data_IF_566902077596
#
_entry.id   IF_566902077596
#
_cell.length_a   1.000
_cell.length_b   1.000
_cell.length_c   1.000
_cell.angle_alpha   90.00
_cell.angle_beta   90.00
_cell.angle_gamma   90.00
#
_symmetry.space_group_name_H-M   'P 1'
#
loop_
_entity.id
_entity.type
_entity.pdbx_description
1 polymer ?
#
# COMPACT_ATOMS: atom_id res chain seq x y z
N UNK A 1 1.14 19.99 2.39
CA UNK A 1 1.80 19.04 1.76
C UNK A 1 3.30 18.53 2.25
N UNK A 2 3.45 19.12 3.54
CA UNK A 2 5.09 19.46 4.59
C UNK A 2 5.68 17.53 4.55
N UNK A 3 4.51 16.68 4.50
CA UNK A 3 5.29 15.56 4.76
C UNK A 3 5.33 14.71 3.18
N UNK A 4 5.29 15.30 2.10
CA UNK A 4 5.51 14.78 0.99
C UNK A 4 7.20 14.39 1.23
N UNK A 5 7.69 13.39 0.51
CA UNK A 5 9.21 12.79 0.05
C UNK A 5 9.41 12.61 -1.49
N UNK A 6 9.74 13.92 -1.65
CA UNK A 6 10.53 13.95 -2.92
C UNK A 6 12.06 14.42 -3.58
N UNK A 7 12.38 13.62 -3.12
CA UNK A 7 13.56 13.90 -3.69
C UNK A 7 14.46 13.99 -4.98
N UNK A 8 13.86 13.05 -5.51
CA UNK A 8 13.77 13.48 -6.82
C UNK A 8 13.19 14.71 -8.02
N UNK A 9 11.72 14.91 -7.87
CA UNK A 9 11.32 15.46 -8.59
C UNK A 9 11.22 17.32 -8.00
N UNK A 10 11.52 16.85 -6.46
CA UNK A 10 11.62 18.61 -5.92
C UNK A 10 9.88 18.47 -5.90
N UNK A 11 8.92 18.04 -6.39
CA UNK A 11 7.59 18.11 -6.76
C UNK A 11 6.17 17.70 -5.24
N UNK A 12 6.43 18.41 -4.48
CA UNK A 12 5.03 17.86 -3.66
C UNK A 12 4.04 17.65 -3.89
N UNK A 13 3.44 16.75 -3.89
CA UNK A 13 1.45 16.82 -4.46
C UNK A 13 1.16 16.10 -3.06
N UNK A 14 -0.32 16.66 -2.83
CA UNK A 14 -0.61 16.20 -2.46
C UNK A 14 -2.33 15.61 -2.26
N UNK A 15 -3.09 14.82 -1.36
CA UNK A 15 -4.35 14.49 -1.54
C UNK A 15 -5.12 14.17 -0.56
N UNK A 16 -6.42 14.64 -0.21
CA UNK A 16 -7.11 14.18 0.83
C UNK A 16 -8.54 13.78 0.43
N UNK A 17 -8.90 12.27 1.10
CA UNK A 17 -10.17 11.86 0.68
C UNK A 17 -11.48 11.67 1.68
N UNK A 18 -12.31 12.09 1.06
CA UNK A 18 -13.42 12.17 2.25
C UNK A 18 -14.46 10.72 1.89
N UNK A 19 -14.21 9.97 3.46
CA UNK A 19 -15.39 8.75 3.15
C UNK A 19 -16.32 8.91 3.49
N UNK A 20 -17.14 7.89 2.71
CA UNK A 20 -18.78 8.13 3.27
C UNK A 20 -19.15 8.12 4.69
N UNK A 21 -18.07 7.43 5.64
CA UNK A 21 -18.29 7.61 7.31
C UNK A 21 -18.01 9.03 7.55
N UNK A 22 -18.16 10.17 6.92
CA UNK A 22 -17.21 11.47 7.09
C UNK A 22 -15.40 11.42 7.73
N UNK A 23 -15.10 10.43 7.61
CA UNK A 23 -13.66 10.03 7.33
C UNK A 23 -12.88 10.99 6.96
N UNK A 24 -11.44 11.44 7.31
CA UNK A 24 -10.76 11.99 6.34
C UNK A 24 -9.80 11.71 6.19
N UNK A 25 -8.71 11.12 4.93
CA UNK A 25 -7.89 10.43 5.16
C UNK A 25 -6.79 11.62 3.94
N UNK A 26 -5.44 11.78 4.91
CA UNK A 26 -4.52 12.78 4.24
C UNK A 26 -3.26 11.87 3.63
N UNK A 27 -2.94 12.30 2.90
CA UNK A 27 -1.99 11.52 1.48
C UNK A 27 -0.84 12.45 1.09
N UNK A 28 0.74 12.22 0.39
CA UNK A 28 1.02 12.80 0.13
C UNK A 28 2.07 12.12 -1.26
N UNK A 29 2.59 12.66 -1.69
CA UNK A 29 3.59 11.94 -3.06
C UNK A 29 5.25 11.22 -2.05
N UNK A 30 5.77 10.10 -3.15
CA UNK A 30 6.76 9.30 -2.06
C UNK A 30 7.66 8.42 -3.29
N UNK A 31 9.05 9.42 -3.25
CA UNK A 31 9.85 9.10 -4.08
C UNK A 31 11.10 8.90 -3.46
N UNK A 32 11.79 7.47 -3.99
CA UNK A 32 12.92 6.88 -3.58
C UNK A 32 14.50 6.79 -4.17
N UNK A 33 15.49 7.19 -4.18
CA UNK A 33 16.68 7.73 -4.57
C UNK A 33 17.34 5.45 -4.72
N UNK A 34 17.63 5.72 -5.57
CA UNK A 34 18.07 4.56 -5.98
C UNK A 34 17.46 3.10 -6.40
N UNK A 35 16.08 3.41 -6.67
CA UNK A 35 15.21 2.96 -7.01
C UNK A 35 14.21 2.88 -8.68
N UNK A 36 14.18 2.10 -9.30
CA UNK A 36 13.47 2.54 -10.47
C UNK A 36 12.11 3.64 -10.04
N UNK A 37 11.66 4.55 -10.92
CA UNK A 37 10.44 5.12 -10.82
C UNK A 37 9.64 4.35 -10.71
N UNK A 38 9.19 3.13 -10.92
CA UNK A 38 7.72 2.27 -10.58
C UNK A 38 7.41 2.52 -8.51
N UNK A 39 9.15 2.17 -8.15
CA UNK A 39 8.74 2.46 -6.67
C UNK A 39 8.05 3.90 -6.04
N UNK A 40 7.80 4.81 -7.17
CA UNK A 40 7.23 5.88 -6.93
C UNK A 40 5.41 5.87 -6.12
N UNK A 41 5.31 6.28 -4.59
CA UNK A 41 4.42 6.42 -4.71
C UNK A 41 3.38 7.33 -4.59
N UNK A 42 2.18 7.90 -5.71
CA UNK A 42 1.18 8.93 -5.60
C UNK A 42 0.59 9.22 -4.63
N UNK A 43 0.27 10.27 -4.79
CA UNK A 43 -0.80 10.95 -3.66
C UNK A 43 -2.16 10.30 -3.37
N UNK A 44 -2.25 10.01 -4.74
CA UNK A 44 -3.79 9.51 -4.99
C UNK A 44 -3.82 7.88 -4.36
N UNK A 45 -2.44 7.42 -4.76
CA UNK A 45 -2.03 5.60 -4.58
C UNK A 45 -1.93 5.82 -3.03
N UNK A 46 -1.04 6.35 -2.82
CA UNK A 46 -0.82 6.78 -1.00
C UNK A 46 -2.57 6.63 -0.60
N UNK A 47 -3.07 7.87 -0.65
CA UNK A 47 -4.61 8.16 -0.47
C UNK A 47 -5.60 6.56 0.10
N UNK A 48 -5.67 6.38 -1.33
CA UNK A 48 -6.23 4.57 -1.27
C UNK A 48 -5.54 3.58 -0.32
N UNK A 49 -4.76 3.35 -0.37
CA UNK A 49 -3.82 2.78 0.57
C UNK A 49 -3.96 2.88 2.04
N UNK A 50 -4.04 4.19 2.33
CA UNK A 50 -4.37 4.85 3.88
C UNK A 50 -5.73 4.44 4.06
N UNK A 51 -6.77 4.85 3.61
CA UNK A 51 -7.67 4.29 3.07
C UNK A 51 -8.37 2.93 3.72
N UNK A 52 -7.64 2.19 3.10
CA UNK A 52 -7.66 0.82 3.05
C UNK A 52 -7.15 0.18 4.61
N UNK A 53 -6.26 0.44 4.96
CA UNK A 53 -5.36 0.32 5.85
C UNK A 53 -6.38 0.58 7.00
N UNK A 54 -7.23 1.91 7.13
CA UNK A 54 -7.35 2.45 8.43
C UNK A 54 -8.81 2.19 9.18
N UNK A 55 -9.76 1.81 8.02
CA UNK A 55 -10.94 1.45 8.16
C UNK A 55 -11.78 1.59 6.51
N UNK A 56 -12.50 0.92 5.82
CA UNK A 56 -13.08 0.10 4.66
C UNK A 56 -14.15 0.99 4.50
N UNK A 57 -13.86 2.29 4.07
CA UNK A 57 -15.10 3.36 3.68
C UNK A 57 -14.78 3.34 1.81
N UNK A 58 -16.23 3.79 1.41
CA UNK A 58 -16.39 4.07 -0.10
C UNK A 58 -16.11 5.36 0.14
N UNK A 59 -14.97 5.85 -0.64
CA UNK A 59 -14.31 6.95 -0.86
C UNK A 59 -15.53 8.11 -1.95
N UNK A 60 -15.86 9.55 -1.48
CA UNK A 60 -16.83 10.00 -1.80
C UNK A 60 -16.41 11.28 -2.57
N UNK A 61 -15.62 11.28 -2.64
CA UNK A 61 -14.81 12.69 -3.30
C UNK A 61 -12.68 12.69 -2.49
N UNK A 62 -11.92 13.03 -3.55
CA UNK A 62 -10.75 13.66 -3.39
C UNK A 62 -10.79 15.24 -3.29
N UNK A 63 -9.69 15.64 -2.86
CA UNK A 63 -9.29 17.10 -2.97
C UNK A 63 -7.65 16.92 -3.36
N UNK A 64 -7.40 17.09 -4.55
CA UNK A 64 -6.10 16.93 -5.52
C UNK A 64 -5.08 18.17 -5.56
N UNK A 65 -3.73 18.41 -5.39
CA UNK A 65 -3.03 19.30 -5.27
C UNK A 65 -3.23 19.60 -7.02
N UNK A 66 -2.47 18.94 -7.73
CA UNK A 66 -2.50 18.78 -9.16
C UNK A 66 -3.32 17.64 -10.03
N UNK A 67 -3.63 17.68 -11.09
CA UNK A 67 -4.33 16.89 -12.07
C UNK A 67 -3.72 15.38 -11.92
N UNK A 68 -4.95 14.40 -11.66
CA UNK A 68 -3.95 13.14 -11.46
C UNK A 68 -3.47 12.71 -12.85
N UNK A 69 -2.33 12.08 -12.81
CA UNK A 69 -2.04 11.18 -14.12
C UNK A 69 -2.81 10.22 -14.55
N UNK A 70 -2.54 9.51 -15.58
CA UNK A 70 -3.35 8.62 -15.88
C UNK A 70 -3.14 7.16 -15.21
N UNK A 71 -1.76 7.44 -14.82
CA UNK A 71 -1.68 5.51 -13.68
C UNK A 71 -2.60 5.77 -12.50
N UNK A 72 -2.77 7.12 -12.11
CA UNK A 72 -3.55 7.41 -10.76
C UNK A 72 -5.12 7.27 -11.07
N UNK A 73 -5.53 7.60 -12.50
CA UNK A 73 -7.02 7.52 -12.67
C UNK A 73 -7.10 5.88 -12.90
N UNK A 74 -6.45 5.58 -13.38
CA UNK A 74 -6.34 3.92 -13.63
C UNK A 74 -6.44 3.12 -12.30
N UNK A 75 -5.12 3.77 -11.19
CA UNK A 75 -5.85 2.92 -9.99
C UNK A 75 -6.52 3.15 -9.22
N UNK A 76 -7.43 4.59 -9.30
CA UNK A 76 -8.84 4.74 -8.90
C UNK A 76 -10.13 3.79 -9.66
N UNK A 77 -9.94 2.83 -10.49
CA UNK A 77 -10.82 1.86 -11.21
C UNK A 77 -10.44 0.77 -9.86
N UNK A 78 -9.82 0.27 -9.76
CA UNK A 78 -9.72 -0.56 -8.13
C UNK A 78 -10.85 -0.11 -7.38
N UNK A 79 -11.40 0.97 -6.87
CA UNK A 79 -12.63 1.11 -6.07
C UNK A 79 -13.99 1.10 -7.00
N UNK A 80 -14.68 0.04 -5.72
CA UNK A 80 -16.04 -0.42 -6.42
C UNK A 80 -16.63 1.57 -6.14
N UNK A 81 -17.26 1.23 -7.86
CA UNK A 81 -18.21 2.72 -7.96
C UNK A 81 -17.09 3.78 -8.24
N UNK A 82 -15.83 3.31 -8.53
CA UNK A 82 -14.51 4.95 -9.17
C UNK A 82 -15.32 5.80 -9.94
N UNK A 83 -16.42 5.49 -10.70
CA UNK A 83 -16.58 6.71 -11.54
C UNK A 83 -17.46 7.72 -11.27
N UNK A 84 -17.94 7.27 -10.09
CA UNK A 84 -18.82 8.63 -9.26
C UNK A 84 -18.38 9.09 -8.41
N UNK A 85 -16.55 8.88 -8.15
CA UNK A 85 -15.69 9.30 -7.07
C UNK A 85 -15.50 11.02 -8.20
N UNK A 86 -15.67 12.19 -6.77
CA UNK A 86 -15.52 13.57 -7.37
C UNK A 86 -14.52 13.92 -7.01
N UNK A 87 -13.60 14.70 -7.91
CA UNK A 87 -12.49 15.07 -7.46
C UNK A 87 -12.16 16.57 -7.97
N UNK A 88 -11.80 17.18 -7.11
CA UNK A 88 -11.75 18.94 -7.23
C UNK A 88 -9.78 19.13 -7.59
N UNK A 89 -9.02 19.57 -7.55
CA UNK A 89 -8.09 19.32 -8.26
C UNK A 89 -7.26 21.71 -7.76
N UNK A 90 -6.96 21.61 -6.76
CA UNK A 90 -6.46 22.88 -6.11
C UNK A 90 -5.87 23.94 -7.10
N UNK A 91 -4.93 23.44 -7.59
CA UNK A 91 -4.28 23.91 -8.50
C UNK A 91 -4.47 24.49 -9.85
N UNK A 92 -6.21 23.98 -9.99
CA UNK A 92 -6.51 24.36 -11.50
C UNK A 92 -7.97 25.19 -10.98
N UNK A 93 -9.02 25.45 -12.18
CA UNK A 93 -10.26 25.82 -11.73
C UNK A 93 -11.15 25.51 -10.84
N UNK A 94 -10.68 24.74 -9.84
CA UNK A 94 -11.04 24.05 -8.80
C UNK A 94 -12.57 23.62 -9.06
N UNK A 95 -12.76 22.94 -10.08
CA UNK A 95 -14.16 22.25 -10.60
C UNK A 95 -14.04 21.13 -10.32
N UNK A 96 -15.28 20.23 -9.78
CA UNK A 96 -15.36 19.41 -9.25
C UNK A 96 -15.81 18.34 -10.89
N UNK A 97 -15.09 17.29 -11.05
CA UNK A 97 -15.12 16.18 -12.01
C UNK A 97 -15.29 14.74 -11.27
N UNK A 98 -15.95 14.01 -11.94
CA UNK A 98 -16.11 12.48 -11.78
C UNK A 98 -14.53 11.87 -12.42
N UNK A 99 -14.31 11.01 -11.82
CA UNK A 99 -13.29 10.11 -11.99
C UNK A 99 -13.22 9.68 -13.65
N UNK A 100 -15.23 9.94 -13.69
CA UNK A 100 -15.57 9.19 -15.06
C UNK A 100 -15.55 10.07 -16.54
N UNK A 101 -15.46 11.48 -15.70
CA UNK A 101 -15.35 12.38 -16.98
C UNK A 101 -13.65 12.43 -16.74
N UNK A 102 -12.43 11.92 -16.14
CA UNK A 102 -11.35 12.08 -16.03
C UNK A 102 -10.51 11.15 -16.91
N UNK A 103 -11.25 9.71 -17.13
CA UNK A 103 -10.94 8.52 -17.50
C UNK A 103 -11.63 8.01 -18.20
N UNK A 104 -12.49 8.26 -19.49
CA UNK A 104 -13.77 8.01 -19.88
C UNK A 104 -13.08 6.77 -20.52
N UNK A 105 -14.32 5.77 -21.11
CA UNK A 105 -14.40 4.19 -21.00
C UNK A 105 -13.04 3.50 -20.40
N UNK A 106 -13.37 3.63 -18.83
CA UNK A 106 -11.75 2.58 -18.42
C UNK A 106 -11.80 1.33 -18.81
N UNK A 107 -10.79 0.49 -18.79
CA UNK A 107 -10.71 -0.79 -18.33
C UNK A 107 -10.49 -0.75 -16.86
N UNK A 108 -11.13 -1.86 -16.03
CA UNK A 108 -11.15 -2.12 -14.91
C UNK A 108 -11.36 -3.94 -14.49
N UNK A 109 -11.98 -3.47 -12.83
CA UNK A 109 -11.96 -4.41 -12.53
C UNK A 109 -12.95 -5.30 -12.95
N UNK A 110 -14.47 -5.20 -13.60
CA UNK A 110 -14.90 -5.74 -13.92
C UNK A 110 -15.27 -5.96 -15.89
N UNK A 111 -14.04 -6.03 -16.40
CA UNK A 111 -13.42 -6.63 -17.79
C UNK A 111 -12.86 -8.38 -17.18
N UNK A 112 -12.54 -7.97 -16.27
CA UNK A 112 -11.66 -9.52 -15.56
C UNK A 112 -12.46 -10.12 -14.56
N UNK A 113 -12.60 -9.46 -13.86
CA UNK A 113 -13.41 -10.38 -12.48
C UNK A 113 -15.09 -10.27 -12.29
N UNK A 114 -15.64 -11.24 -11.98
CA UNK A 114 -16.73 -11.59 -11.47
C UNK A 114 -17.21 -10.37 -10.44
N UNK A 115 -18.49 -9.94 -10.50
CA UNK A 115 -19.27 -8.68 -10.17
C UNK A 115 -18.77 -8.99 -8.34
N UNK A 116 -18.76 -10.09 -7.67
CA UNK A 116 -19.22 -10.66 -6.10
C UNK A 116 -17.54 -10.36 -5.64
N UNK A 117 -16.28 -10.54 -6.58
CA UNK A 117 -14.70 -9.80 -6.34
C UNK A 117 -15.10 -8.84 -5.29
N UNK A 118 -14.64 -8.97 -4.02
CA UNK A 118 -14.16 -7.20 -3.31
C UNK A 118 -13.10 -7.07 -3.71
N UNK A 119 -13.16 -5.48 -3.82
CA UNK A 119 -12.25 -4.46 -4.66
C UNK A 119 -11.32 -3.56 -3.17
N UNK A 120 -10.42 -2.82 -3.78
CA UNK A 120 -9.54 -2.60 -3.20
C UNK A 120 -9.74 -2.06 -1.48
N UNK A 121 -10.89 -1.39 -1.55
CA UNK A 121 -11.62 -0.93 -0.49
C UNK A 121 -12.29 -1.44 0.79
N UNK A 122 -12.83 -3.03 -0.43
CA UNK A 122 -13.57 -3.91 0.41
C UNK A 122 -12.93 -4.86 1.30
N UNK A 123 -13.79 -5.60 2.34
CA UNK A 123 -13.63 -6.62 2.81
C UNK A 123 -12.77 -7.95 2.32
N UNK A 124 -11.46 -8.18 2.72
CA UNK A 124 -10.48 -8.84 2.26
C UNK A 124 -9.93 -10.01 3.55
N UNK A 125 -10.35 -11.55 3.39
CA UNK A 125 -9.81 -12.26 4.19
C UNK A 125 -9.80 -13.31 2.94
N UNK A 126 -7.92 -13.41 2.89
CA UNK A 126 -7.19 -14.69 2.33
C UNK A 126 -6.88 -15.60 3.57
N UNK A 127 -7.41 -16.73 3.60
CA UNK A 127 -6.62 -17.78 4.42
C UNK A 127 -5.27 -18.11 4.34
N UNK A 128 -4.78 -17.88 5.36
CA UNK A 128 -3.01 -18.66 4.93
C UNK A 128 -3.24 -19.42 5.84
N UNK A 129 -2.50 -21.04 5.01
CA UNK A 129 -2.48 -22.33 6.09
C UNK A 129 -0.98 -22.67 5.40
N UNK A 130 -0.70 -23.41 7.28
CA UNK A 130 0.44 -24.17 7.28
C UNK A 130 1.72 -23.29 8.50
N UNK A 131 2.51 -24.23 9.13
CA UNK A 131 3.42 -23.69 10.21
C UNK A 131 4.02 -22.65 8.48
N UNK A 132 5.20 -21.55 8.57
CA UNK A 132 6.12 -20.85 7.79
C UNK A 132 7.12 -22.03 7.63
N UNK A 133 7.42 -22.32 6.32
CA UNK A 133 8.59 -22.90 6.15
C UNK A 133 9.85 -22.17 6.52
N UNK A 134 10.40 -22.35 7.39
CA UNK A 134 12.09 -22.27 8.45
C UNK A 134 12.29 -20.36 7.48
N UNK A 135 11.58 -19.32 8.49
CA UNK A 135 12.19 -18.26 8.45
C UNK A 135 13.89 -18.02 7.63
N UNK A 136 14.03 -17.07 6.53
CA UNK A 136 15.47 -17.26 6.31
C UNK A 136 16.15 -15.89 6.54
N UNK A 137 16.89 -16.17 7.85
CA UNK A 137 17.06 -15.00 8.81
C UNK A 137 18.23 -14.14 8.09
N UNK A 138 18.23 -12.82 6.97
CA UNK A 138 19.21 -12.64 6.19
C UNK A 138 20.27 -11.81 6.93
N UNK A 139 19.88 -11.17 8.27
CA UNK A 139 20.75 -10.51 8.98
C UNK A 139 20.93 -9.96 10.40
N UNK A 140 21.02 -10.86 11.15
CA UNK A 140 20.49 -11.65 12.55
C UNK A 140 20.51 -10.59 13.76
N UNK A 141 19.28 -9.81 14.71
CA UNK A 141 19.44 -10.04 15.92
C UNK A 141 17.95 -10.20 15.65
N UNK A 142 18.10 -11.36 16.97
CA UNK A 142 17.18 -12.12 17.52
C UNK A 142 16.81 -11.32 19.06
N UNK A 143 15.47 -10.68 18.90
CA UNK A 143 15.04 -10.31 19.77
C UNK A 143 13.62 -11.24 19.87
N UNK A 144 13.82 -12.18 20.40
CA UNK A 144 11.97 -13.19 20.16
C UNK A 144 10.85 -12.41 19.84
N UNK A 145 10.47 -11.74 20.69
CA UNK A 145 9.60 -10.41 20.88
C UNK A 145 9.19 -9.94 19.36
N UNK A 146 10.56 -8.99 18.93
CA UNK A 146 10.24 -8.41 17.97
C UNK A 146 9.78 -9.35 16.71
N UNK A 147 10.70 -10.01 16.80
CA UNK A 147 10.45 -10.98 15.17
C UNK A 147 8.85 -11.71 15.67
N UNK A 148 8.56 -12.40 16.20
CA UNK A 148 6.77 -12.81 16.37
C UNK A 148 5.97 -11.55 16.15
N UNK A 149 5.96 -10.66 16.45
CA UNK A 149 5.18 -9.40 16.33
C UNK A 149 5.47 -9.10 14.96
N UNK A 150 6.33 -8.88 14.85
CA UNK A 150 6.66 -8.79 13.20
C UNK A 150 5.89 -9.55 12.37
N UNK A 151 5.75 -11.16 12.40
CA UNK A 151 5.49 -12.23 11.54
C UNK A 151 3.98 -12.12 11.83
N UNK A 152 3.25 -11.97 13.04
CA UNK A 152 1.70 -11.29 12.86
C UNK A 152 1.18 -10.27 12.56
N UNK A 153 2.52 -9.28 12.42
CA UNK A 153 1.44 -8.26 11.72
C UNK A 153 1.86 -8.06 10.27
N UNK A 154 2.80 -9.20 9.44
CA UNK A 154 2.86 -9.36 8.05
C UNK A 154 2.00 -10.01 7.76
N UNK A 155 1.18 -11.07 8.61
CA UNK A 155 0.74 -12.20 7.93
C UNK A 155 -0.48 -11.84 8.13
N UNK A 156 -1.41 -11.15 9.17
CA UNK A 156 -2.33 -9.94 9.07
C UNK A 156 -2.81 -8.95 7.86
N UNK A 157 -1.28 -8.68 7.43
CA UNK A 157 -1.39 -7.36 6.68
C UNK A 157 -2.19 -8.28 5.57
N UNK A 158 -0.87 -9.54 5.09
CA UNK A 158 -1.28 -10.34 3.67
C UNK A 158 -2.67 -11.11 3.37
N UNK A 159 -3.09 -11.26 4.67
CA UNK A 159 -4.56 -11.93 4.48
C UNK A 159 -5.50 -10.49 4.06
N UNK A 160 -5.20 -9.61 4.75
CA UNK A 160 -5.98 -8.55 4.12
C UNK A 160 -5.67 -7.67 2.93
N UNK A 161 -4.86 -8.50 2.03
CA UNK A 161 -3.96 -7.76 0.78
C UNK A 161 -4.96 -8.20 -0.43
N UNK A 162 -5.61 -7.29 -1.03
CA UNK A 162 -6.04 -7.11 -2.32
C UNK A 162 -5.50 -7.50 -3.14
N UNK A 163 -5.41 -8.78 -3.92
CA UNK A 163 -4.56 -10.06 -4.74
C UNK A 163 -5.76 -10.80 -5.58
N UNK A 164 -6.75 -10.25 -6.19
CA UNK A 164 -7.89 -11.00 -7.02
C UNK A 164 -6.99 -10.95 -8.10
N UNK A 165 -6.06 -10.29 -8.92
CA UNK A 165 -5.70 -11.17 -10.09
C UNK A 165 -4.32 -12.00 -10.13
N UNK A 166 -3.41 -11.94 -9.07
CA UNK A 166 -2.18 -13.05 -9.26
C UNK A 166 -2.82 -14.02 -8.10
N UNK A 167 -4.11 -13.72 -6.96
CA UNK A 167 -4.30 -15.07 -5.78
C UNK A 167 -3.22 -15.25 -4.74
N UNK A 168 -2.49 -15.04 -4.96
CA UNK A 168 -1.21 -14.23 -4.05
C UNK A 168 -0.86 -13.37 -3.04
N UNK A 169 -1.58 -13.79 -2.13
CA UNK A 169 -1.09 -12.97 -0.92
C UNK A 169 -0.09 -12.61 -0.29
N UNK A 170 0.46 -11.70 -0.17
CA UNK A 170 1.69 -11.18 -0.16
C UNK A 170 1.81 -9.39 0.58
N UNK A 171 2.53 -8.95 1.52
CA UNK A 171 2.57 -8.16 2.32
C UNK A 171 3.78 -8.05 3.18
N UNK A 172 4.61 -7.15 3.21
CA UNK A 172 5.48 -6.52 4.45
C UNK A 172 4.36 -6.35 5.86
N UNK A 173 5.51 -6.39 6.97
CA UNK A 173 5.28 -5.58 8.26
C UNK A 173 6.80 -4.52 8.04
N UNK A 174 6.76 -3.80 9.07
CA UNK A 174 7.81 -2.82 9.27
C UNK A 174 8.05 -2.79 10.96
N UNK A 175 9.44 -2.19 11.62
CA UNK A 175 9.35 -2.18 12.66
C UNK A 175 9.91 -0.93 12.52
N UNK A 176 9.75 0.82 13.21
CA UNK A 176 10.62 1.59 13.76
C UNK A 176 11.26 0.88 15.51
N UNK A 177 12.39 1.45 15.50
CA UNK A 177 13.18 1.46 16.65
C UNK A 177 12.15 2.32 17.90
N UNK A 178 11.24 2.75 17.56
CA UNK A 178 10.56 4.09 18.41
C UNK A 178 9.02 3.88 18.84
N UNK A 179 8.23 2.61 18.18
CA UNK A 179 7.14 2.70 18.03
C UNK A 179 5.98 1.58 17.50
N UNK A 180 5.12 1.39 17.25
CA UNK A 180 3.95 0.45 16.28
C UNK A 180 4.31 -0.45 15.23
N UNK A 181 4.28 -1.36 15.20
CA UNK A 181 4.62 -2.41 13.92
C UNK A 181 3.58 -1.79 12.49
N UNK A 182 3.72 -1.25 11.56
CA UNK A 182 3.04 -1.37 10.17
C UNK A 182 3.53 -2.25 9.63
N UNK A 183 1.93 -2.19 8.37
CA UNK A 183 1.56 -3.35 7.56
C UNK A 183 2.29 -2.53 5.99
N UNK A 184 2.89 -1.23 5.98
CA UNK A 184 4.11 -0.68 5.03
C UNK A 184 4.51 0.69 5.32
N UNK A 185 5.81 1.44 5.17
CA UNK A 185 6.16 2.58 4.99
C UNK A 185 4.99 3.60 4.61
N UNK A 186 3.75 3.34 3.60
CA UNK A 186 2.64 4.40 3.64
C UNK A 186 2.26 4.66 4.93
N UNK A 187 1.97 3.50 5.97
CA UNK A 187 1.43 4.06 7.43
C UNK A 187 2.61 4.22 8.21
N UNK A 188 3.60 4.12 8.17
CA UNK A 188 4.77 4.98 8.98
C UNK A 188 4.43 6.41 8.36
N UNK A 189 4.30 6.85 7.27
CA UNK A 189 4.13 8.58 6.95
C UNK A 189 2.89 8.69 7.14
N UNK A 190 2.12 7.67 7.13
CA UNK A 190 0.53 8.39 7.82
C UNK A 190 0.36 8.67 9.26
N UNK A 191 1.01 7.94 10.15
CA UNK A 191 0.78 8.23 11.22
C UNK A 191 1.67 9.57 11.79
N UNK A 192 2.25 10.32 10.98
CA UNK A 192 3.05 11.59 11.41
C UNK A 192 4.29 11.62 11.68
N UNK A 193 5.12 10.07 12.20
CA UNK A 193 6.15 9.90 11.80
C UNK A 193 7.04 10.97 10.79
N UNK A 194 8.22 11.24 11.85
CA UNK A 194 9.30 12.01 11.42
C UNK A 194 10.08 10.95 10.49
N UNK A 195 10.16 9.58 10.95
CA UNK A 195 10.43 8.44 10.12
C UNK A 195 10.69 8.24 8.90
N UNK A 196 11.94 8.61 8.06
CA UNK A 196 12.03 7.83 6.88
C UNK A 196 12.30 6.86 6.99
N UNK A 197 12.00 6.10 5.73
CA UNK A 197 12.49 4.69 5.84
C UNK A 197 13.50 4.33 6.32
N UNK A 198 14.45 5.09 6.44
CA UNK A 198 15.63 5.08 7.47
C UNK A 198 15.49 4.85 8.74
N UNK A 199 14.37 4.81 9.23
CA UNK A 199 14.42 4.63 10.71
C UNK A 199 13.90 2.78 10.94
N UNK A 200 13.43 2.35 9.88
CA UNK A 200 12.76 1.22 9.68
C UNK A 200 13.93 0.41 10.15
N UNK A 201 13.76 -1.01 11.36
CA UNK A 201 15.26 -1.31 11.78
C UNK A 201 15.04 -3.07 11.32
N UNK A 202 13.35 -3.17 11.73
CA UNK A 202 13.55 -4.71 11.03
C UNK A 202 12.05 -4.54 10.09
N UNK A 203 11.96 -5.65 9.22
CA UNK A 203 11.06 -6.16 8.06
C UNK A 203 10.27 -7.33 7.95
N UNK A 204 9.53 -7.78 8.01
CA UNK A 204 9.17 -9.13 7.42
C UNK A 204 8.35 -9.31 5.88
N UNK A 205 8.36 -10.01 5.54
CA UNK A 205 7.38 -10.72 4.18
C UNK A 205 7.10 -11.80 4.46
N UNK A 206 5.39 -11.73 4.26
CA UNK A 206 4.42 -12.86 4.55
C UNK A 206 4.46 -13.10 2.87
N UNK A 207 4.88 -14.39 2.15
CA UNK A 207 3.70 -15.29 0.61
C UNK A 207 3.85 -16.12 0.81
N UNK A 208 2.75 -16.28 -0.28
CA UNK A 208 2.25 -17.56 -0.80
C UNK A 208 3.63 -18.61 -1.41
N UNK A 209 3.48 -19.53 -0.86
CA UNK A 209 4.73 -20.61 -1.40
C UNK A 209 3.73 -20.74 -2.77
N UNK A 210 5.04 -21.04 -3.86
CA UNK A 210 4.62 -21.51 -5.52
C UNK A 210 3.80 -20.82 -5.90
N UNK A 211 3.49 -19.11 -5.38
CA UNK A 211 3.18 -18.01 -6.23
C UNK A 211 3.31 -17.87 -7.48
N UNK A 212 2.41 -17.34 -8.11
CA UNK A 212 2.10 -16.83 -9.83
C UNK A 212 3.11 -15.61 -9.74
N UNK A 213 3.51 -14.68 -8.86
CA UNK A 213 3.84 -13.08 -8.30
C UNK A 213 4.77 -13.39 -7.28
N UNK A 214 6.06 -13.76 -6.69
CA UNK A 214 6.96 -13.13 -5.76
C UNK A 214 7.35 -11.82 -5.63
N UNK A 215 7.42 -11.26 -4.31
CA UNK A 215 7.57 -10.00 -4.32
C UNK A 215 9.14 -10.05 -3.55
N UNK A 216 9.74 -10.97 -2.97
CA UNK A 216 10.95 -11.23 -1.93
C UNK A 216 12.16 -10.35 -2.64
N UNK A 217 12.28 -10.55 -3.97
CA UNK A 217 13.62 -9.98 -4.66
C UNK A 217 13.09 -8.47 -4.91
N UNK A 218 11.89 -7.97 -5.17
CA UNK A 218 11.77 -6.59 -4.84
C UNK A 218 12.20 -6.02 -3.57
N UNK A 219 11.85 -6.72 -2.65
CA UNK A 219 11.55 -6.48 -1.43
C UNK A 219 13.16 -6.08 -0.46
N UNK A 220 13.72 -7.07 -1.26
CA UNK A 220 15.27 -7.06 -0.51
C UNK A 220 16.09 -5.58 -1.30
N UNK A 221 15.65 -5.73 -2.87
CA UNK A 221 16.46 -4.54 -3.73
C UNK A 221 15.76 -3.10 -2.77
N UNK A 222 14.58 -3.14 -2.46
CA UNK A 222 13.78 -1.65 -1.91
C UNK A 222 14.41 -1.83 -0.77
N UNK A 223 14.73 -2.80 0.76
CA UNK A 223 15.03 -2.69 2.06
C UNK A 223 16.77 -1.87 1.90
N UNK A 224 17.50 -2.24 0.66
CA UNK A 224 18.72 -2.25 0.62
C UNK A 224 18.76 -0.97 0.30
N UNK A 225 18.21 -0.09 -0.56
CA UNK A 225 17.95 1.19 -0.86
C UNK A 225 17.33 2.23 0.26
N UNK A 226 15.80 1.78 1.15
CA UNK A 226 15.75 2.50 2.26
C UNK A 226 15.87 2.52 3.44
N UNK A 227 16.50 1.22 3.65
CA UNK A 227 17.07 1.08 5.32
C UNK A 227 17.73 0.01 5.26
N UNK A 228 18.91 0.32 4.75
CA UNK A 228 20.08 -0.84 4.41
C UNK A 228 20.40 -1.61 5.89
N UNK A 229 20.12 -0.88 7.08
CA UNK A 229 20.60 -1.27 8.94
C UNK A 229 19.49 -2.39 8.96
N UNK A 230 18.49 -2.28 8.36
CA UNK A 230 16.94 -3.13 8.65
C UNK A 230 17.67 -4.93 8.58
N UNK A 231 17.02 -5.47 9.84
CA UNK A 231 16.86 -7.00 9.44
C UNK A 231 15.64 -7.43 8.57
N UNK A 232 15.75 -8.54 7.61
CA UNK A 232 14.93 -8.67 6.56
C UNK A 232 14.23 -10.33 6.98
N UNK A 233 13.13 -10.68 7.15
CA UNK A 233 12.78 -11.87 7.43
C UNK A 233 11.80 -12.13 6.21
N UNK A 234 11.65 -13.70 5.71
CA UNK A 234 10.72 -14.04 4.74
C UNK A 234 10.20 -15.50 5.35
N UNK A 235 8.56 -15.11 5.47
CA UNK A 235 7.64 -16.38 5.75
C UNK A 235 6.77 -16.98 4.68
N UNK A 236 7.24 -18.21 4.13
CA UNK A 236 6.16 -18.77 2.60
C UNK A 236 5.55 -19.83 3.53
N UNK A 237 4.10 -19.56 3.37
CA UNK A 237 2.64 -20.18 3.83
C UNK A 237 2.55 -21.31 2.22
N UNK A 238 1.94 -21.92 2.99
CA UNK A 238 0.27 -22.13 1.70
C UNK A 238 -0.46 -21.83 2.12
N UNK A 239 -1.88 -22.25 1.24
CA UNK A 239 -3.33 -21.81 1.16
C UNK A 239 -3.72 -23.22 1.32
N UNK A 240 -5.21 -23.22 2.82
CA UNK A 240 -5.75 -24.12 2.56
C UNK A 240 -6.53 -24.62 1.60
N UNK A 241 -6.52 -25.67 1.31
CA UNK A 241 -7.74 -26.74 0.03
C UNK A 241 -9.06 -26.12 0.41
N UNK A 242 -9.90 -25.32 0.31
CA UNK A 242 -11.26 -24.96 0.31
C UNK A 242 -11.77 -26.02 0.27
#
# INVERSE_FOLDING_TARGET
>A
MRRARVPISRFPVGAVGLGMSGCIYASVNLEFRGLPLSHSVHAEQFLVVNAAAVGKSKLCAIAISHMPCGHCRQFLQEIRGAGGIRIIVTSSDAKWRTVSSLLPRPFGPHDLLPKHVPLVLEPHDSPLVGNPATAVITNGFANGDLEARLREAAEAAARAAHTPYSECPSRFAVADGKGPMQAAIIGMVAAGGAAAAEDVVAAALVEKEAALVSQEAMARIFLAAVAPQASFHVYNFGLSDA
#
